data_IF_253005989397
#
_entry.id   IF_253005989397
#
_cell.length_a   1.000
_cell.length_b   1.000
_cell.length_c   1.000
_cell.angle_alpha   90.00
_cell.angle_beta   90.00
_cell.angle_gamma   90.00
#
_symmetry.space_group_name_H-M   'P 1'
#
loop_
_entity.id
_entity.type
_entity.pdbx_description
1 polymer ?
#
# COMPACT_ATOMS: atom_id res chain seq x y z
N UNK A 1 -14.24 13.69 10.92
CA UNK A 1 -14.72 12.36 11.34
C UNK A 1 -13.70 11.48 11.11
N UNK A 2 -12.69 10.73 12.16
CA UNK A 2 -11.94 10.11 11.55
C UNK A 2 -12.32 8.88 10.85
N UNK A 3 -10.93 7.70 10.60
CA UNK A 3 -11.43 6.63 9.65
C UNK A 3 -11.01 5.25 10.66
N UNK A 4 -11.41 4.23 10.89
CA UNK A 4 -11.14 3.06 11.23
C UNK A 4 -11.32 1.68 10.78
N UNK A 5 -10.35 0.83 10.77
CA UNK A 5 -10.03 -0.77 10.48
C UNK A 5 -9.76 -1.64 10.80
N UNK A 6 -9.91 -3.08 10.70
CA UNK A 6 -9.35 -4.02 11.16
C UNK A 6 -8.98 -4.89 10.20
N UNK A 7 -7.75 -5.54 10.56
CA UNK A 7 -7.55 -6.36 9.60
C UNK A 7 -8.23 -7.58 9.58
N UNK A 8 -8.26 -8.58 8.49
CA UNK A 8 -8.88 -9.73 8.15
C UNK A 8 -8.97 -10.88 9.21
N UNK A 9 -7.27 -11.09 9.09
CA UNK A 9 -7.08 -11.99 10.20
C UNK A 9 -7.19 -11.55 11.64
N UNK A 10 -7.97 -10.45 11.91
CA UNK A 10 -8.13 -9.58 13.65
C UNK A 10 -6.64 -9.47 14.42
N UNK A 11 -5.80 -9.23 13.93
CA UNK A 11 -4.23 -8.81 14.60
C UNK A 11 -4.37 -7.49 14.56
N UNK A 12 -4.42 -6.51 13.46
CA UNK A 12 -3.76 -5.08 13.52
C UNK A 12 -5.45 -4.61 13.33
N UNK A 13 -5.70 -2.97 14.01
CA UNK A 13 -6.48 -2.07 14.13
C UNK A 13 -5.87 -0.90 13.45
N UNK A 14 -6.28 -0.13 12.38
CA UNK A 14 -5.89 1.06 11.81
C UNK A 14 -7.21 1.95 12.31
N UNK A 15 -6.39 3.66 12.57
CA UNK A 15 -6.96 4.48 12.72
C UNK A 15 -6.72 5.75 11.91
N UNK A 16 -7.28 6.76 11.59
CA UNK A 16 -7.06 7.99 11.05
C UNK A 16 -7.51 8.49 11.69
N UNK A 17 -7.10 10.10 11.33
CA UNK A 17 -7.65 11.38 12.41
C UNK A 17 -7.57 12.51 11.04
N UNK A 18 -8.59 14.07 11.56
CA UNK A 18 -8.18 14.94 10.60
C UNK A 18 -7.17 15.60 10.90
N UNK A 19 -6.11 15.47 11.49
CA UNK A 19 -4.25 15.75 11.08
C UNK A 19 -3.82 15.31 10.12
N UNK A 20 -4.66 14.04 9.57
CA UNK A 20 -3.62 13.12 8.44
C UNK A 20 -3.06 12.30 8.81
N UNK A 21 -3.12 11.99 10.05
CA UNK A 21 -2.39 11.08 10.85
C UNK A 21 -3.10 9.81 10.91
N UNK A 22 -2.26 8.22 10.69
CA UNK A 22 -2.87 7.23 10.94
C UNK A 22 -1.89 6.72 12.21
N UNK A 23 -2.94 5.89 13.27
CA UNK A 23 -2.11 4.85 13.53
C UNK A 23 -2.27 3.50 13.81
N UNK A 24 -1.20 2.72 13.84
CA UNK A 24 -1.76 1.38 13.66
C UNK A 24 -1.62 0.77 14.74
N UNK A 25 -2.41 -0.21 15.61
CA UNK A 25 -2.01 -0.92 16.77
C UNK A 25 -2.50 -2.91 16.22
N UNK A 26 -1.83 -3.06 17.13
CA UNK A 26 -2.05 -4.76 17.00
C UNK A 26 -2.55 -5.39 18.32
N UNK A 27 -3.74 -6.20 17.95
CA UNK A 27 -4.60 -7.14 18.61
C UNK A 27 -4.16 -8.27 18.92
N UNK A 28 -3.69 -8.30 20.43
CA UNK A 28 -2.97 -9.80 21.16
C UNK A 28 -4.14 -10.34 21.78
N UNK A 29 -4.43 -11.80 21.72
CA UNK A 29 -5.02 -12.85 23.03
C UNK A 29 -3.89 -13.12 23.70
N UNK A 30 -4.17 -13.07 24.89
CA UNK A 30 -3.18 -13.63 26.00
C UNK A 30 -4.34 -14.20 26.85
N UNK A 31 -3.95 -15.54 27.05
CA UNK A 31 -5.15 -15.91 27.78
C UNK A 31 -6.89 -15.85 28.03
N UNK A 32 -7.08 -15.71 27.07
CA UNK A 32 -8.96 -15.32 26.53
C UNK A 32 -8.77 -13.85 26.93
N UNK A 33 -8.00 -13.35 27.26
CA UNK A 33 -8.05 -11.61 27.26
C UNK A 33 -7.75 -10.91 25.91
N UNK A 34 -8.25 -10.33 24.99
CA UNK A 34 -7.40 -9.36 24.31
C UNK A 34 -7.36 -8.05 24.55
N UNK A 35 -5.96 -8.04 24.16
CA UNK A 35 -5.77 -6.84 24.49
C UNK A 35 -5.61 -5.89 22.76
N UNK A 36 -5.25 -4.67 23.13
CA UNK A 36 -4.62 -3.70 21.72
C UNK A 36 -3.02 -2.94 22.56
N UNK A 37 -2.32 -3.21 21.33
CA UNK A 37 -1.29 -1.92 21.46
C UNK A 37 -1.06 -1.16 20.96
N UNK A 38 -0.34 -0.29 21.22
CA UNK A 38 0.07 0.65 19.87
C UNK A 38 1.97 0.42 19.17
N UNK A 39 1.24 0.31 18.12
CA UNK A 39 2.97 -0.30 16.82
C UNK A 39 3.27 1.20 16.82
N UNK A 40 2.67 1.71 15.86
CA UNK A 40 3.32 3.13 15.03
C UNK A 40 2.63 3.68 14.79
N UNK A 41 2.78 5.29 14.52
CA UNK A 41 2.19 6.55 13.98
C UNK A 41 2.86 7.13 13.37
N UNK A 42 2.20 7.34 12.18
CA UNK A 42 2.61 8.30 10.86
C UNK A 42 1.82 9.09 10.08
N UNK A 43 2.38 10.61 9.64
CA UNK A 43 1.61 11.43 9.30
C UNK A 43 1.66 11.01 7.58
N UNK A 44 0.28 10.85 6.96
CA UNK A 44 -0.08 9.79 5.54
C UNK A 44 -0.49 10.94 4.95
N UNK A 45 -1.05 11.72 5.58
CA UNK A 45 -1.45 12.65 4.43
C UNK A 45 -1.51 14.46 5.05
N UNK A 46 -1.64 15.22 3.71
CA UNK A 46 -1.34 16.59 4.31
C UNK A 46 -2.83 17.29 5.01
N UNK A 47 -3.88 16.46 4.68
CA UNK A 47 -5.23 16.75 5.32
C UNK A 47 -5.97 15.47 5.76
N UNK A 48 -7.00 15.58 6.44
CA UNK A 48 -7.92 15.00 6.77
C UNK A 48 -8.16 13.59 5.81
N UNK A 49 -7.51 12.56 7.21
CA UNK A 49 -7.95 10.89 6.42
C UNK A 49 -9.43 10.89 6.53
N UNK A 50 -9.91 10.31 5.60
CA UNK A 50 -11.49 9.84 5.16
C UNK A 50 -11.60 8.41 5.67
N UNK A 51 -11.13 7.52 4.68
CA UNK A 51 -11.15 6.39 5.05
C UNK A 51 -9.49 5.19 5.03
N UNK A 52 -9.16 4.52 5.41
CA UNK A 52 -8.28 3.56 5.95
C UNK A 52 -8.96 2.01 5.72
N UNK A 53 -8.36 1.32 4.99
CA UNK A 53 -8.79 -0.55 4.70
C UNK A 53 -7.82 -0.80 4.60
N UNK A 54 -7.67 -2.32 4.87
CA UNK A 54 -6.89 -3.53 4.86
C UNK A 54 -7.11 -3.92 3.50
N UNK A 55 -6.35 -4.50 3.03
CA UNK A 55 -6.61 -5.45 1.94
C UNK A 55 -7.00 -6.90 2.38
N UNK A 56 -7.60 -7.21 2.00
CA UNK A 56 -8.53 -8.47 2.14
C UNK A 56 -7.19 -9.81 2.37
N UNK A 57 -5.97 -10.06 1.65
CA UNK A 57 -4.91 -10.92 2.00
C UNK A 57 -4.03 -9.84 2.35
N UNK A 58 -4.39 -8.83 3.74
CA UNK A 58 -4.25 -8.36 4.87
C UNK A 58 -2.46 -7.77 4.66
N UNK A 59 -1.78 -8.06 3.29
CA UNK A 59 -0.73 -7.21 2.83
C UNK A 59 -0.27 -5.66 2.67
N UNK A 60 -1.53 -5.39 2.57
CA UNK A 60 -1.44 -3.54 2.41
C UNK A 60 -2.97 -3.11 3.22
N UNK A 61 -2.33 -1.63 3.16
CA UNK A 61 -3.21 -0.55 3.66
C UNK A 61 -3.62 0.57 2.49
N UNK A 62 -4.39 0.96 2.72
CA UNK A 62 -5.28 2.24 1.80
C UNK A 62 -5.64 3.10 2.71
N UNK A 63 -5.06 4.15 2.38
CA UNK A 63 -5.49 5.27 3.03
C UNK A 63 -6.04 6.60 2.21
N UNK A 64 -7.85 6.88 2.04
CA UNK A 64 -8.03 8.40 1.21
C UNK A 64 -8.49 9.28 2.01
N UNK A 65 -8.37 10.75 1.29
CA UNK A 65 -7.92 12.07 2.61
C UNK A 65 -8.79 13.09 1.16
N UNK A 66 -8.62 14.06 2.01
CA UNK A 66 -9.18 15.44 1.63
C UNK A 66 -8.06 16.12 0.73
N UNK A 67 -6.62 15.34 1.07
CA UNK A 67 -5.59 16.19 -0.22
C UNK A 67 -5.67 15.63 -1.44
N UNK A 68 -6.91 14.86 -1.79
CA UNK A 68 -7.22 14.45 -3.51
C UNK A 68 -6.39 12.90 -3.48
N UNK A 69 -5.82 13.06 -2.11
CA UNK A 69 -4.80 11.46 -2.81
C UNK A 69 -5.33 10.38 -2.07
N UNK A 70 -4.78 9.27 -2.63
CA UNK A 70 -4.91 7.65 -2.17
C UNK A 70 -3.24 7.12 -2.02
N UNK A 71 -3.23 6.66 -0.86
CA UNK A 71 -1.96 6.23 -0.75
C UNK A 71 -2.10 5.05 -0.10
N UNK A 72 -0.82 4.14 -1.01
CA UNK A 72 -0.76 2.45 -0.49
C UNK A 72 0.42 2.40 0.57
N UNK A 73 0.23 1.88 1.74
CA UNK A 73 1.45 1.19 2.47
C UNK A 73 1.38 -0.46 2.71
N UNK A 74 2.99 -0.31 3.34
CA UNK A 74 2.60 -1.91 3.72
C UNK A 74 2.57 -1.84 5.23
N UNK A 75 2.17 -2.99 5.56
CA UNK A 75 1.95 -2.98 7.10
C UNK A 75 2.69 -2.28 8.12
N UNK A 76 3.78 -2.34 7.86
CA UNK A 76 4.93 -1.48 8.61
C UNK A 76 4.76 0.04 8.57
N UNK A 77 3.95 0.68 7.76
CA UNK A 77 3.67 2.12 7.51
C UNK A 77 4.65 2.24 6.64
N UNK A 78 5.75 2.31 5.80
CA UNK A 78 6.03 2.28 4.41
C UNK A 78 5.36 2.24 3.83
N UNK A 79 5.35 3.95 2.88
CA UNK A 79 4.57 4.73 1.56
C UNK A 79 5.25 3.24 0.69
N UNK A 80 4.30 2.73 0.46
CA UNK A 80 4.33 2.12 -1.04
C UNK A 80 3.81 3.18 -2.38
N UNK A 81 3.16 3.74 -2.91
CA UNK A 81 2.77 4.31 -3.30
C UNK A 81 1.48 5.33 -3.41
N UNK A 82 1.83 6.54 -3.93
CA UNK A 82 0.24 7.33 -3.83
C UNK A 82 -0.10 7.55 -5.18
N UNK A 83 -1.30 7.18 -4.87
CA UNK A 83 -2.13 7.40 -6.13
C UNK A 83 -2.96 8.51 -6.54
N UNK A 84 -2.58 9.38 -7.93
CA UNK A 84 -3.14 10.73 -8.40
C UNK A 84 -4.09 10.50 -9.26
N UNK A 85 -5.23 11.07 -9.27
CA UNK A 85 -6.63 10.95 -10.49
C UNK A 85 -7.47 11.37 -10.02
N UNK A 86 -7.63 11.88 -9.31
CA UNK A 86 -9.18 12.50 -8.23
C UNK A 86 -8.59 14.18 -8.16
N UNK A 87 -9.64 14.53 -8.57
CA UNK A 87 -9.52 16.75 -8.35
C UNK A 87 -9.77 17.29 -7.60
N UNK A 88 -10.67 16.51 -6.43
CA UNK A 88 -11.39 16.75 -5.33
C UNK A 88 -11.35 15.64 -4.03
N UNK A 89 -11.80 15.82 -3.00
CA UNK A 89 -11.14 14.43 -1.93
C UNK A 89 -12.22 13.21 -1.99
N UNK A 90 -11.09 12.64 -1.79
CA UNK A 90 -11.58 11.64 -1.56
C UNK A 90 -12.30 10.53 -0.63
N UNK A 91 -13.31 10.52 -0.49
CA UNK A 91 -14.49 9.92 0.70
C UNK A 91 -14.48 8.38 1.17
N UNK A 92 -13.95 7.78 0.07
CA UNK A 92 -14.09 5.78 0.38
C UNK A 92 -13.22 5.65 -0.65
N UNK A 93 -12.80 4.28 -0.11
CA UNK A 93 -11.62 3.75 -0.63
C UNK A 93 -12.30 1.86 -0.42
N UNK A 94 -12.58 0.68 -1.48
CA UNK A 94 -12.64 -0.18 -1.30
C UNK A 94 -12.03 -1.42 -2.11
N UNK A 95 -11.49 -2.30 -1.06
CA UNK A 95 -10.33 -3.68 -1.96
C UNK A 95 -11.80 -4.37 -2.75
N UNK A 96 -11.60 -5.39 -3.64
CA UNK A 96 -11.85 -6.51 -4.13
C UNK A 96 -11.26 -7.74 -3.30
N UNK A 97 -12.36 -8.72 -3.10
CA UNK A 97 -12.38 -9.72 -2.14
C UNK A 97 -10.87 -10.31 -2.55
N UNK A 98 -10.21 -10.77 -3.87
CA UNK A 98 -9.20 -10.89 -4.44
C UNK A 98 -7.55 -10.07 -4.13
N UNK A 99 -8.31 -8.71 -3.77
CA UNK A 99 -7.03 -8.16 -3.52
C UNK A 99 -6.15 -7.55 -4.62
N UNK A 100 -7.01 -7.51 -5.49
CA UNK A 100 -6.44 -7.11 -7.41
C UNK A 100 -6.61 -5.84 -7.61
N UNK A 101 -8.00 -5.49 -7.43
CA UNK A 101 -8.49 -4.28 -7.59
C UNK A 101 -8.92 -3.46 -6.35
N UNK A 102 -8.85 -1.72 -6.55
CA UNK A 102 -9.33 -1.47 -6.03
C UNK A 102 -10.20 -0.39 -6.30
N UNK A 103 -11.24 0.17 -5.86
CA UNK A 103 -12.40 1.36 -6.10
C UNK A 103 -12.02 2.44 -5.45
N UNK A 104 -11.86 3.34 -5.55
CA UNK A 104 -12.19 5.28 -4.84
C UNK A 104 -13.44 5.47 -5.43
N UNK A 105 -13.61 6.60 -4.74
CA UNK A 105 -14.97 7.67 -4.53
C UNK A 105 -14.96 8.59 -4.59
N UNK A 106 -14.77 9.76 -4.97
CA UNK A 106 -14.57 11.40 -4.92
C UNK A 106 -15.06 12.31 -4.84
N UNK A 107 -15.28 13.84 -4.33
CA UNK A 107 -16.39 14.77 -4.06
C UNK A 107 -16.07 15.16 -6.17
N UNK A 108 -15.54 14.76 -6.73
CA UNK A 108 -14.97 14.93 -8.23
C UNK A 108 -16.43 14.64 -9.03
N UNK A 109 -17.42 13.85 -8.58
CA UNK A 109 -18.36 12.84 -9.33
C UNK A 109 -18.03 11.80 -10.02
N UNK A 110 -16.84 11.37 -9.78
CA UNK A 110 -16.01 10.30 -10.06
C UNK A 110 -15.71 9.00 -9.06
N UNK A 111 -15.96 7.85 -9.83
CA UNK A 111 -14.82 6.68 -9.45
C UNK A 111 -13.96 6.32 -10.00
N UNK A 112 -12.88 5.90 -9.60
CA UNK A 112 -11.60 5.57 -10.31
C UNK A 112 -11.58 3.95 -9.57
N UNK A 113 -11.32 2.41 -10.62
CA UNK A 113 -11.00 1.34 -10.63
C UNK A 113 -9.02 1.69 -10.72
N UNK A 114 -8.79 0.89 -9.98
CA UNK A 114 -7.27 0.76 -9.57
C UNK A 114 -6.45 -0.60 -10.13
N UNK A 115 -6.04 -1.18 -10.68
CA UNK A 115 -5.84 -2.28 -10.82
C UNK A 115 -4.40 -2.53 -10.39
N UNK A 116 -4.44 -3.28 -9.17
CA UNK A 116 -3.03 -3.45 -8.25
C UNK A 116 -1.81 -4.26 -8.97
N UNK A 117 -2.44 -5.44 -9.57
CA UNK A 117 -1.41 -6.76 -10.17
C UNK A 117 -0.34 -6.00 -11.02
N UNK A 118 -1.14 -5.13 -12.16
CA UNK A 118 -0.33 -4.48 -12.92
C UNK A 118 0.57 -3.22 -12.06
N UNK A 119 0.41 -2.63 -11.16
CA UNK A 119 1.07 -1.77 -10.74
C UNK A 119 2.27 -2.51 -9.38
N UNK A 120 2.06 -3.30 -8.96
CA UNK A 120 2.78 -4.39 -8.53
C UNK A 120 4.03 -5.32 -9.38
N UNK A 121 3.31 -4.70 -10.95
CA UNK A 121 4.81 -5.50 -12.34
C UNK A 121 5.40 -4.48 -12.75
N UNK A 122 4.87 -3.01 -12.17
CA UNK A 122 5.46 -1.87 -13.00
C UNK A 122 7.18 -1.83 -11.74
N UNK A 123 7.21 -2.73 -11.13
CA UNK A 123 9.22 -2.76 -10.86
C UNK A 123 9.78 -2.52 -12.21
N UNK A 124 9.98 -1.86 -12.63
CA UNK A 124 10.35 -1.31 -14.13
C UNK A 124 11.92 -2.25 -14.09
N UNK A 125 12.77 -2.29 -12.87
CA UNK A 125 13.54 -2.99 -12.71
C UNK A 125 13.31 -4.27 -12.82
N UNK A 126 12.70 -4.89 -11.92
CA UNK A 126 12.35 -6.64 -12.45
C UNK A 126 12.31 -6.84 -13.39
N UNK A 127 11.29 -6.14 -13.96
CA UNK A 127 10.70 -6.05 -15.34
C UNK A 127 11.74 -6.47 -16.35
N UNK A 128 12.67 -5.48 -16.46
CA UNK A 128 14.23 -5.03 -16.98
C UNK A 128 14.67 -5.99 -17.02
N UNK A 129 15.09 -6.60 -15.80
CA UNK A 129 15.84 -7.89 -15.23
C UNK A 129 15.26 -8.80 -16.11
N UNK A 130 14.20 -9.37 -16.01
CA UNK A 130 13.49 -10.62 -16.39
C UNK A 130 13.61 -10.24 -17.81
N UNK A 131 13.77 -9.33 -18.89
CA UNK A 131 14.07 -9.00 -19.91
C UNK A 131 15.49 -9.13 -20.08
N UNK A 132 16.33 -8.95 -19.79
CA UNK A 132 17.83 -9.15 -19.88
C UNK A 132 18.86 -10.25 -19.27
N UNK A 133 18.16 -10.68 -18.59
CA UNK A 133 18.56 -11.85 -17.81
C UNK A 133 19.39 -12.92 -18.73
N UNK A 134 18.79 -13.12 -19.74
CA UNK A 134 19.35 -14.67 -20.44
C UNK A 134 20.58 -13.70 -20.97
N UNK A 135 20.87 -12.43 -21.99
CA UNK A 135 21.77 -11.69 -22.62
C UNK A 135 22.87 -11.80 -21.14
N UNK A 136 22.40 -11.49 -20.23
CA UNK A 136 23.26 -11.59 -19.10
C UNK A 136 24.19 -12.69 -18.52
N UNK A 137 23.39 -13.67 -18.70
CA UNK A 137 24.44 -14.78 -18.72
C UNK A 137 24.94 -15.17 -19.75
N UNK A 138 24.29 -15.41 -21.16
CA UNK A 138 25.07 -15.69 -22.28
C UNK A 138 26.03 -15.23 -22.90
N UNK A 139 26.32 -13.65 -22.92
CA UNK A 139 26.95 -12.81 -23.71
C UNK A 139 28.45 -12.90 -23.39
N UNK A 140 29.50 -13.58 -23.52
CA UNK A 140 31.20 -14.03 -23.05
C UNK A 140 31.74 -12.64 -22.78
N UNK A 141 31.20 -11.31 -23.55
CA UNK A 141 32.27 -10.30 -23.26
C UNK A 141 31.45 -9.23 -22.41
N UNK A 142 30.71 -9.91 -20.96
CA UNK A 142 30.43 -9.37 -20.32
C UNK A 142 31.48 -9.64 -19.08
N UNK A 143 31.90 -8.52 -18.58
CA UNK A 143 32.47 -8.87 -16.81
C UNK A 143 31.77 -9.63 -15.67
N UNK A 144 32.21 -9.73 -14.65
CA UNK A 144 31.42 -10.07 -13.70
C UNK A 144 30.75 -9.60 -13.07
N UNK A 145 30.76 -8.34 -12.61
CA UNK A 145 29.92 -6.65 -11.86
C UNK A 145 28.92 -6.77 -13.00
N UNK A 146 29.32 -6.89 -14.63
CA UNK A 146 27.78 -6.85 -15.32
C UNK A 146 26.97 -8.04 -15.37
N UNK A 147 27.28 -8.96 -15.01
CA UNK A 147 26.42 -10.09 -15.01
C UNK A 147 25.75 -9.83 -13.40
N UNK A 148 25.93 -9.21 -12.75
CA UNK A 148 25.32 -9.08 -11.33
C UNK A 148 24.38 -8.29 -11.15
N UNK A 149 24.25 -7.21 -12.12
CA UNK A 149 23.43 -6.08 -12.57
C UNK A 149 22.06 -6.85 -11.81
N UNK A 150 21.85 -7.78 -11.81
CA UNK A 150 20.09 -7.88 -11.45
C UNK A 150 20.26 -8.92 -10.12
N UNK A 151 21.32 -8.83 -9.36
CA UNK A 151 21.18 -10.25 -8.44
C UNK A 151 21.25 -9.30 -6.82
N UNK A 152 21.25 -8.08 -7.21
CA UNK A 152 21.25 -7.38 -5.74
C UNK A 152 19.52 -7.65 -5.34
N UNK A 153 19.41 -7.90 -3.73
CA UNK A 153 18.20 -8.81 -3.19
C UNK A 153 17.92 -7.43 -2.36
N UNK A 154 17.72 -6.10 -2.87
CA UNK A 154 17.49 -4.97 -2.45
C UNK A 154 16.40 -4.11 -3.87
N UNK A 155 16.52 -4.73 -4.44
CA UNK A 155 15.37 -4.89 -5.66
C UNK A 155 14.27 -5.14 -5.01
#
# INVERSE_FOLDING_TARGET
MGALDISSDGQAIATADIDGVIKLLQIQQKQGRMTVNFDKTFKAHTDEVRKVVFSPDGKLLASASEDNTIKLWHRDGKLIETLYGHDEAVWSIAFSADSKTMVSASEDKTAIIWDLEEMSKLDLLAAGCDQIQDYLRTNAELSQDERSLCDDSDL
#
